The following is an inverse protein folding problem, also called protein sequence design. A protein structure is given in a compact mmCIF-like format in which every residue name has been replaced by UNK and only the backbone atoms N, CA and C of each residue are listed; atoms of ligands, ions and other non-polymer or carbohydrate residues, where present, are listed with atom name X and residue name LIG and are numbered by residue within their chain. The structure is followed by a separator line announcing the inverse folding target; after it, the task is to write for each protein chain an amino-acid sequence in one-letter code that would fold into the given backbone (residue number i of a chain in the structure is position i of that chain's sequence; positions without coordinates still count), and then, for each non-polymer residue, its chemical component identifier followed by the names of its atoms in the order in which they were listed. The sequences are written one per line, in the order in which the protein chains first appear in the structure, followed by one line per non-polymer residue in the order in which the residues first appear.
data_IF_333637999928
#
_entry.id   IF_333637999928
#
_cell.length_a   1.000
_cell.length_b   1.000
_cell.length_c   1.000
_cell.angle_alpha   90.00
_cell.angle_beta   90.00
_cell.angle_gamma   90.00
#
_symmetry.space_group_name_H-M   'P 1'
#
loop_
_entity.id
_entity.type
_entity.pdbx_description
1 polymer ?
#
# COMPACT_ATOMS: atom_id res chain seq x y z
N UNK A 1 -12.20 56.06 -25.85
CA UNK A 1 -12.52 55.07 -24.30
C UNK A 1 -13.25 54.08 -24.27
N UNK A 2 -14.20 53.97 -25.57
CA UNK A 2 -14.91 52.52 -25.15
C UNK A 2 -14.55 51.02 -25.77
N UNK A 3 -13.00 50.95 -26.74
CA UNK A 3 -12.79 50.23 -27.28
C UNK A 3 -11.54 49.44 -26.35
N UNK A 4 -10.75 50.59 -24.99
CA UNK A 4 -10.41 50.03 -23.39
C UNK A 4 -11.26 48.82 -23.00
N UNK A 5 -12.31 49.41 -22.86
CA UNK A 5 -13.51 48.49 -21.85
C UNK A 5 -13.42 47.39 -22.37
N UNK A 6 -13.94 47.28 -23.81
CA UNK A 6 -14.38 45.94 -24.40
C UNK A 6 -12.69 45.24 -24.63
N UNK A 7 -11.68 45.70 -24.41
CA UNK A 7 -10.52 44.81 -24.50
C UNK A 7 -10.15 44.19 -22.90
N UNK A 8 -10.44 44.95 -22.16
CA UNK A 8 -10.33 44.70 -20.75
C UNK A 8 -11.46 43.58 -20.32
N UNK A 9 -13.07 43.67 -20.85
CA UNK A 9 -13.56 42.45 -20.71
C UNK A 9 -12.85 41.30 -20.96
N UNK A 10 -12.67 41.10 -22.50
CA UNK A 10 -12.21 40.09 -23.16
C UNK A 10 -10.88 39.61 -22.36
N UNK A 11 -10.05 40.43 -21.94
CA UNK A 11 -8.77 39.82 -20.73
C UNK A 11 -9.68 39.17 -19.59
N UNK A 12 -10.53 39.74 -19.13
CA UNK A 12 -10.99 39.85 -17.87
C UNK A 12 -11.95 38.10 -18.03
N UNK A 13 -12.35 37.64 -19.28
CA UNK A 13 -12.99 36.05 -19.44
C UNK A 13 -11.58 35.01 -19.95
N UNK A 14 -10.98 35.70 -20.88
CA UNK A 14 -9.79 34.86 -20.65
C UNK A 14 -9.07 34.16 -20.02
N UNK A 15 -8.79 35.12 -19.28
CA UNK A 15 -7.50 35.12 -17.89
C UNK A 15 -8.63 34.19 -16.58
N UNK A 16 -10.21 34.21 -16.70
CA UNK A 16 -11.27 33.18 -16.32
C UNK A 16 -10.99 31.99 -16.38
N UNK A 17 -11.49 31.73 -17.75
CA UNK A 17 -11.18 30.66 -18.47
C UNK A 17 -10.07 29.68 -18.05
N UNK A 18 -9.06 29.91 -18.38
CA UNK A 18 -7.90 29.65 -17.89
C UNK A 18 -7.37 29.12 -16.84
N UNK A 19 -7.77 29.88 -15.62
CA UNK A 19 -7.90 29.42 -14.54
C UNK A 19 -8.66 28.37 -13.97
N UNK A 20 -10.24 29.00 -14.98
CA UNK A 20 -10.82 27.33 -14.63
C UNK A 20 -10.06 26.03 -14.94
N UNK A 21 -9.40 26.03 -15.94
CA UNK A 21 -8.61 24.56 -16.99
C UNK A 21 -7.68 24.70 -15.96
N UNK A 22 -7.01 24.95 -15.79
CA UNK A 22 -5.53 24.97 -14.44
C UNK A 22 -5.98 24.20 -13.38
N UNK A 23 -7.41 24.69 -12.91
CA UNK A 23 -7.81 24.33 -11.78
C UNK A 23 -8.21 22.60 -11.80
N UNK A 24 -9.04 22.34 -13.21
CA UNK A 24 -9.74 21.25 -13.50
C UNK A 24 -8.54 20.21 -13.88
N UNK A 25 -7.51 21.07 -14.57
CA UNK A 25 -6.38 19.94 -14.55
C UNK A 25 -5.84 19.30 -13.79
N UNK A 26 -5.59 20.24 -12.40
CA UNK A 26 -4.85 19.89 -10.89
C UNK A 26 -5.59 18.80 -10.67
N UNK A 27 -7.05 18.96 -10.57
CA UNK A 27 -7.60 18.12 -9.69
C UNK A 27 -8.28 16.90 -10.45
N UNK A 28 -7.72 16.97 -11.95
CA UNK A 28 -8.03 15.80 -12.71
C UNK A 28 -6.49 14.62 -12.28
N UNK A 29 -5.16 15.68 -12.15
CA UNK A 29 -4.12 14.93 -11.99
C UNK A 29 -4.28 14.40 -10.67
N UNK A 30 -4.87 15.26 -9.66
CA UNK A 30 -4.59 14.70 -8.36
C UNK A 30 -5.47 12.75 -8.14
N UNK A 31 -6.67 13.51 -8.84
CA UNK A 31 -7.61 11.76 -9.04
C UNK A 31 -6.60 11.02 -9.38
N UNK A 32 -6.41 11.05 -10.33
CA UNK A 32 -5.04 10.26 -10.94
C UNK A 32 -4.31 9.73 -10.46
N UNK A 33 -3.62 10.36 -9.55
CA UNK A 33 -2.31 9.96 -8.25
C UNK A 33 -3.12 9.45 -7.15
N UNK A 34 -4.27 9.57 -7.05
CA UNK A 34 -5.20 8.82 -5.73
C UNK A 34 -5.06 7.26 -6.09
N UNK A 35 -5.70 7.38 -7.48
CA UNK A 35 -6.00 5.89 -7.97
C UNK A 35 -4.93 5.20 -8.41
N UNK A 36 -4.01 5.71 -8.82
CA UNK A 36 -2.56 5.15 -8.87
C UNK A 36 -1.77 4.70 -8.28
N UNK A 37 -2.22 5.17 -6.47
CA UNK A 37 -1.66 4.69 -5.29
C UNK A 37 -2.38 4.05 -4.65
N UNK A 38 -4.12 3.71 -5.22
CA UNK A 38 -4.59 2.74 -4.30
C UNK A 38 -4.55 1.48 -4.74
N UNK A 39 -4.16 1.51 -6.43
CA UNK A 39 -4.15 0.18 -7.39
C UNK A 39 -2.93 -0.07 -6.44
N UNK A 40 -1.69 0.34 -6.26
CA UNK A 40 -0.06 -0.18 -6.49
C UNK A 40 -0.65 -0.51 -4.36
N UNK A 41 -1.06 0.16 -3.46
CA UNK A 41 -1.47 -0.23 -1.98
C UNK A 41 -2.52 -1.43 -2.28
N UNK A 42 -3.35 -1.25 -3.43
CA UNK A 42 -4.15 -3.06 -3.23
C UNK A 42 -3.26 -3.83 -3.56
N UNK A 43 -2.04 -4.12 -4.47
CA UNK A 43 -1.35 -5.08 -4.95
C UNK A 43 -0.84 -5.59 -3.76
N UNK A 44 -0.24 -4.46 -3.17
CA UNK A 44 1.21 -4.87 -2.40
C UNK A 44 0.68 -5.24 -0.72
N UNK A 45 -1.20 -4.80 -0.41
CA UNK A 45 -2.20 -5.47 0.29
C UNK A 45 -2.58 -7.39 0.02
N UNK A 46 -1.99 -7.71 -0.96
CA UNK A 46 -2.76 -9.08 -1.74
C UNK A 46 -1.12 -9.91 -1.63
N UNK A 47 -0.03 -9.49 -0.95
CA UNK A 47 1.19 -10.05 -0.65
C UNK A 47 0.84 -10.84 0.12
N UNK A 48 1.56 -11.84 0.53
CA UNK A 48 2.84 -12.56 1.82
C UNK A 48 3.14 -11.50 3.01
N UNK A 49 3.28 -11.49 4.06
CA UNK A 49 3.81 -10.86 4.75
C UNK A 49 5.08 -10.82 4.78
N UNK A 50 6.26 -11.74 4.07
CA UNK A 50 7.18 -12.30 4.02
C UNK A 50 7.48 -11.37 3.01
N UNK A 51 6.83 -11.17 1.75
CA UNK A 51 7.23 -10.85 0.28
C UNK A 51 7.28 -9.31 0.54
N UNK A 52 6.72 -8.36 1.59
CA UNK A 52 6.31 -6.94 1.69
C UNK A 52 7.73 -6.34 1.38
N UNK A 53 8.71 -6.91 2.12
CA UNK A 53 10.26 -6.17 2.03
C UNK A 53 10.78 -6.06 0.90
N UNK A 54 10.78 -7.15 0.65
CA UNK A 54 11.25 -6.64 -0.81
C UNK A 54 10.54 -5.40 -2.38
N UNK A 55 9.83 -4.91 -1.46
CA UNK A 55 8.96 -4.00 -2.74
C UNK A 55 9.40 -2.44 -2.19
N UNK A 56 10.49 -2.40 -0.81
CA UNK A 56 10.94 -0.95 -0.59
C UNK A 56 11.62 -0.70 -1.40
N UNK A 57 11.54 0.62 -2.03
CA UNK A 57 12.05 1.43 -3.36
C UNK A 57 11.64 0.86 -4.79
N UNK A 58 10.53 0.76 -4.64
CA UNK A 58 9.94 0.14 -5.97
C UNK A 58 9.58 1.20 -6.50
N UNK A 59 10.00 1.96 -7.98
CA UNK A 59 8.93 2.66 -8.12
C UNK A 59 8.88 2.50 -10.13
N UNK A 60 7.76 3.36 -10.08
CA UNK A 60 7.29 3.26 -11.53
C UNK A 60 6.94 5.20 -11.50
N UNK A 61 8.09 5.29 -13.11
CA UNK A 61 8.03 6.55 -13.44
C UNK A 61 6.75 7.04 -14.18
N UNK A 62 6.44 8.21 -14.52
CA UNK A 62 5.06 8.90 -15.02
C UNK A 62 5.11 8.16 -16.63
N UNK A 63 4.07 7.30 -16.78
CA UNK A 63 4.23 7.67 -18.06
C UNK A 63 4.59 5.64 -18.32
N UNK A 64 4.52 5.43 -17.48
CA UNK A 64 5.32 3.43 -17.45
C UNK A 64 4.59 2.80 -16.10
N UNK A 65 3.61 3.57 -16.41
CA UNK A 65 2.80 2.57 -14.47
C UNK A 65 1.88 1.75 -15.25
N UNK A 66 2.44 0.27 -14.85
CA UNK A 66 1.66 -0.80 -15.26
C UNK A 66 0.20 -1.08 -14.52
N UNK A 67 -1.18 -1.24 -14.63
CA UNK A 67 -1.87 -2.19 -14.00
C UNK A 67 -1.53 -3.15 -13.25
N UNK A 68 -2.58 -3.74 -12.49
CA UNK A 68 -2.27 -4.80 -11.65
C UNK A 68 -2.01 -6.08 -12.63
N UNK A 69 -3.27 -6.21 -13.54
CA UNK A 69 -3.31 -7.09 -14.49
C UNK A 69 -1.84 -7.35 -15.58
N UNK A 70 -0.97 -5.95 -15.47
CA UNK A 70 0.91 -5.96 -16.78
C UNK A 70 0.19 -4.83 -17.88
N UNK A 71 -1.51 -4.36 -17.81
CA UNK A 71 -1.58 -3.48 -19.32
C UNK A 71 -1.10 -2.25 -18.52
N UNK A 72 -0.77 -1.30 -19.59
CA UNK A 72 -0.06 0.02 -19.10
C UNK A 72 -1.04 0.85 -18.99
N UNK A 73 -1.52 1.76 -18.17
CA UNK A 73 -2.27 2.46 -17.51
C UNK A 73 -2.66 3.18 -18.61
N UNK A 74 -3.97 3.72 -18.63
CA UNK A 74 -4.97 4.40 -19.89
C UNK A 74 -4.08 5.82 -19.70
N UNK A 75 -4.22 6.58 -20.81
CA UNK A 75 -3.20 8.13 -21.21
C UNK A 75 -3.61 9.38 -19.95
N UNK A 76 -4.41 9.22 -19.10
CA UNK A 76 -5.02 10.11 -18.16
C UNK A 76 -3.54 10.09 -16.93
N UNK A 77 -2.94 9.27 -16.66
CA UNK A 77 -1.83 8.88 -15.61
C UNK A 77 -0.43 9.51 -16.06
N UNK A 78 -0.38 9.53 -17.70
CA UNK A 78 1.33 9.76 -17.93
C UNK A 78 1.86 10.69 -17.41
N UNK A 79 1.40 11.50 -16.71
CA UNK A 79 2.16 12.42 -15.84
C UNK A 79 2.19 12.35 -14.25
N UNK A 80 1.47 11.11 -14.06
CA UNK A 80 1.70 10.26 -12.26
C UNK A 80 2.64 8.93 -12.74
N UNK A 81 3.81 9.28 -11.78
CA UNK A 81 4.52 8.46 -11.35
C UNK A 81 3.95 7.83 -9.84
N UNK A 82 4.80 6.63 -9.18
CA UNK A 82 4.62 6.28 -7.63
C UNK A 82 5.38 5.33 -7.22
N UNK A 83 5.74 5.34 -6.17
CA UNK A 83 6.69 4.63 -5.35
C UNK A 83 6.73 3.68 -4.05
N UNK A 84 6.71 2.71 -3.90
CA UNK A 84 6.65 2.35 -2.61
C UNK A 84 7.84 2.32 -1.60
N UNK A 85 7.43 2.24 -0.42
CA UNK A 85 8.79 2.38 0.51
C UNK A 85 8.06 1.39 1.71
N UNK A 86 8.33 0.14 2.11
CA UNK A 86 8.15 -0.64 3.52
C UNK A 86 8.95 -0.55 4.38
N UNK A 87 9.09 -0.30 5.86
CA UNK A 87 9.56 -0.20 6.84
C UNK A 87 9.32 -0.91 8.17
N UNK A 88 10.00 -1.62 8.35
CA UNK A 88 9.62 -2.64 9.53
C UNK A 88 10.00 -1.38 10.82
N UNK A 89 8.20 -1.81 11.59
CA UNK A 89 8.49 -0.75 12.39
C UNK A 89 7.79 -1.43 13.43
N UNK A 90 7.98 -1.48 15.12
CA UNK A 90 6.83 -1.47 16.57
C UNK A 90 6.10 -0.69 16.11
N UNK A 91 5.05 -0.39 16.10
CA UNK A 91 3.89 0.12 16.99
C UNK A 91 2.93 -0.44 17.89
N UNK A 92 2.70 0.85 18.41
CA UNK A 92 1.48 0.76 19.83
C UNK A 92 0.46 0.79 19.28
N UNK A 93 -0.76 -0.39 19.35
CA UNK A 93 -1.62 -0.53 19.06
C UNK A 93 -2.75 1.17 19.74
N UNK A 94 -3.16 1.81 19.17
CA UNK A 94 -4.22 2.72 19.96
C UNK A 94 -5.31 2.05 20.74
N UNK A 95 -5.54 2.55 22.42
CA UNK A 95 -6.07 1.79 22.67
C UNK A 95 -5.50 0.63 23.54
N UNK A 96 -4.40 0.20 23.37
CA UNK A 96 -4.01 -0.89 24.06
C UNK A 96 -2.42 -0.68 24.28
N UNK A 97 -1.94 -0.97 25.33
CA UNK A 97 -0.54 -0.74 25.43
C UNK A 97 0.41 -2.24 24.84
N UNK A 98 -0.05 -2.20 23.94
CA UNK A 98 0.76 -3.77 23.19
C UNK A 98 1.17 -3.29 21.95
N UNK A 99 2.76 -3.76 22.41
CA UNK A 99 3.65 -3.50 21.08
C UNK A 99 3.37 -4.75 19.56
N UNK A 100 3.48 -4.06 18.91
CA UNK A 100 2.97 -5.01 17.61
C UNK A 100 4.01 -4.47 16.61
N UNK A 101 4.95 -5.69 16.19
CA UNK A 101 6.10 -5.50 14.74
C UNK A 101 5.24 -5.48 14.05
N UNK A 102 5.74 -4.87 12.92
CA UNK A 102 5.05 -5.08 11.23
C UNK A 102 5.84 -4.17 10.45
N UNK A 103 5.10 -4.00 9.45
CA UNK A 103 5.79 -3.59 8.34
C UNK A 103 4.63 -1.80 8.25
N UNK A 104 5.36 -0.55 8.01
CA UNK A 104 4.79 0.49 7.89
C UNK A 104 4.89 0.89 6.46
N UNK A 105 3.87 0.39 5.58
CA UNK A 105 3.63 0.48 4.17
C UNK A 105 3.46 1.41 3.25
N UNK A 106 4.19 2.71 2.83
CA UNK A 106 3.55 3.71 1.96
C UNK A 106 4.08 3.74 0.67
N UNK A 107 2.92 4.13 0.24
CA UNK A 107 2.91 4.64 -1.48
C UNK A 107 2.54 6.34 -1.69
N UNK A 108 3.26 6.44 -2.88
CA UNK A 108 3.26 7.68 -3.02
C UNK A 108 2.94 8.01 -4.35
N UNK A 109 2.26 8.81 -4.62
CA UNK A 109 2.11 9.16 -6.13
C UNK A 109 2.86 10.21 -6.43
N UNK A 110 2.98 10.78 -7.06
CA UNK A 110 4.05 12.06 -7.69
C UNK A 110 3.76 12.20 -9.09
N UNK A 111 4.51 13.75 -9.63
CA UNK A 111 4.54 14.26 -10.70
C UNK A 111 5.22 14.39 -11.60
N UNK A 112 5.26 14.58 -12.73
CA UNK A 112 7.36 15.04 -14.10
C UNK A 112 7.98 15.50 -13.06
N UNK A 113 7.53 16.26 -12.04
CA UNK A 113 8.87 17.35 -11.26
C UNK A 113 9.48 16.36 -10.33
N UNK A 114 8.44 15.25 -9.85
CA UNK A 114 9.02 14.82 -8.59
C UNK A 114 8.50 14.72 -7.27
N UNK A 115 7.32 16.18 -7.31
CA UNK A 115 5.81 16.68 -6.54
C UNK A 115 5.40 15.68 -5.86
N UNK A 116 4.82 15.12 -4.93
CA UNK A 116 4.15 14.26 -4.05
C UNK A 116 2.69 14.77 -4.45
N UNK A 117 2.39 14.41 -5.16
CA UNK A 117 0.46 14.48 -5.01
C UNK A 117 0.01 14.10 -3.88
N UNK A 118 -0.08 12.78 -3.24
CA UNK A 118 -0.62 12.23 -2.61
C UNK A 118 0.17 10.91 -2.33
N UNK A 119 0.34 10.49 -0.67
CA UNK A 119 0.98 9.63 -0.17
C UNK A 119 -0.34 8.86 0.82
N UNK A 120 -0.30 7.35 0.88
CA UNK A 120 -0.98 6.47 1.35
C UNK A 120 0.02 5.85 2.34
N UNK A 121 -0.59 5.39 3.52
CA UNK A 121 -0.18 5.01 4.83
C UNK A 121 -0.64 3.84 5.45
N UNK A 122 0.29 2.68 5.52
CA UNK A 122 -0.77 1.38 6.00
C UNK A 122 -0.26 0.74 6.51
N UNK A 123 0.04 0.14 8.09
CA UNK A 123 0.57 -0.89 8.76
C UNK A 123 -0.32 -1.75 8.74
N UNK A 124 0.86 -2.58 8.39
CA UNK A 124 0.57 -4.52 8.05
C UNK A 124 1.44 -4.58 9.79
N UNK A 125 0.25 -5.30 10.35
CA UNK A 125 0.97 -6.21 11.55
C UNK A 125 1.70 -7.70 11.28
N UNK A 126 2.91 -8.17 11.75
CA UNK A 126 3.68 -9.63 11.67
C UNK A 126 2.15 -10.21 11.82
N UNK A 127 2.08 -11.83 11.18
CA UNK A 127 1.39 -12.58 11.90
C UNK A 127 1.61 -13.19 13.24
N UNK A 128 0.69 -13.34 13.85
CA UNK A 128 1.17 -13.77 15.21
C UNK A 128 1.57 -15.27 14.83
N UNK A 129 2.25 -15.65 15.26
CA UNK A 129 2.57 -17.99 14.89
C UNK A 129 1.50 -18.01 15.97
N UNK A 130 0.61 -19.24 15.48
CA UNK A 130 -0.19 -19.71 16.21
C UNK A 130 0.59 -20.88 16.68
N UNK A 131 0.97 -21.03 18.16
CA UNK A 131 1.84 -22.11 18.74
C UNK A 131 0.62 -23.01 19.11
N UNK A 132 0.71 -23.66 17.65
CA UNK A 132 -0.18 -24.84 17.77
C UNK A 132 0.30 -25.79 19.60
N UNK A 133 -0.58 -25.22 20.27
CA UNK A 133 -0.14 -26.32 21.62
C UNK A 133 -0.07 -27.79 21.02
N UNK A 134 1.43 -28.37 21.09
CA UNK A 134 1.59 -29.46 21.24
C UNK A 134 0.83 -29.92 22.63
N UNK A 135 -0.46 -30.58 22.79
CA UNK A 135 -1.05 -31.02 23.41
C UNK A 135 -0.30 -32.13 23.94
N UNK A 136 0.10 -32.39 25.40
CA UNK A 136 1.40 -33.35 26.02
C UNK A 136 -0.16 -34.35 26.17
N UNK A 137 -0.16 -35.94 25.48
CA UNK A 137 -0.61 -37.00 25.54
C UNK A 137 -0.20 -37.53 27.04
N UNK A 138 -0.01 -36.89 27.91
CA UNK A 138 0.67 -37.65 29.08
C UNK A 138 -0.43 -38.83 29.64
N UNK A 139 -0.36 -39.58 28.67
CA UNK A 139 -1.42 -40.99 29.39
C UNK A 139 -0.43 -41.72 30.40
N UNK A 140 -0.32 -41.05 31.21
CA UNK A 140 0.14 -42.18 33.20
C UNK A 140 -0.91 -43.47 32.65
N UNK A 141 -0.66 -44.88 32.35
CA UNK A 141 -1.19 -45.53 32.62
C UNK A 141 -0.18 -46.49 33.72
N UNK A 142 -0.47 -46.62 34.50
CA UNK A 142 0.86 -47.93 35.44
C UNK A 142 -0.48 -48.74 35.69
N UNK A 143 0.23 -50.32 35.78
CA UNK A 143 -0.31 -51.15 36.55
C UNK A 143 -0.61 -52.62 36.10
N UNK A 144 0.06 -53.33 36.47
CA UNK A 144 -0.13 -55.25 36.84
C UNK A 144 -0.75 -55.84 35.95
N UNK A 145 0.07 -56.83 35.59
CA UNK A 145 0.69 -58.11 36.28
C UNK A 145 0.74 -59.22 35.11
N UNK A 146 1.46 -59.83 35.96
CA UNK A 146 2.21 -61.15 36.22
C UNK A 146 1.96 -62.35 34.18
N UNK A 147 3.33 -62.50 33.80
CA UNK A 147 3.69 -63.66 32.81
C UNK A 147 4.96 -64.61 33.12
N UNK A 148 5.33 -65.37 33.72
CA UNK A 148 6.40 -66.24 33.88
C UNK A 148 5.59 -67.28 32.36
N UNK A 149 7.54 -67.28 31.58
CA UNK A 149 6.88 -67.80 30.76
C UNK A 149 8.43 -68.70 29.78
N UNK A 150 9.14 -69.29 30.92
CA UNK A 150 9.58 -70.90 30.10
C UNK A 150 11.08 -70.26 28.67
N UNK A 151 12.03 -70.46 29.65
CA UNK A 151 13.32 -71.53 28.74
C UNK A 151 13.18 -72.21 27.61
N UNK A 152 13.56 -72.62 26.62
CA UNK A 152 13.35 -73.72 25.66
C UNK A 152 14.01 -73.46 24.15
N UNK A 153 15.06 -73.91 23.91
CA UNK A 153 15.81 -74.23 22.60
C UNK A 153 16.27 -73.00 21.87
#
# INVERSE_FOLDING_TARGET
MAVGILLMVVMAVTLAVTAGQHHAFEAQQRIAATIAAEELMGRLSTLEYQDLAGWHGYEETPGNMTAMDGDPMPAGFRQVGRRASVQQQMETLPGSNINVLGYHVRVQAFDGTGETLIELARFVPQPAEETVGTEETSGTSGGGALGLGILGL
#
